data_IF_285714591217
#
_entry.id   IF_285714591217
#
_cell.length_a   1.000
_cell.length_b   1.000
_cell.length_c   1.000
_cell.angle_alpha   90.00
_cell.angle_beta   90.00
_cell.angle_gamma   90.00
#
_symmetry.space_group_name_H-M   'P 1'
#
loop_
_entity.id
_entity.type
_entity.pdbx_description
1 polymer ?
#
# COMPACT_ATOMS: atom_id res chain seq x y z
N UNK A 1 5.11 20.58 -1.10
CA UNK A 1 6.28 19.98 0.55
C UNK A 1 7.43 18.95 -0.24
N UNK A 2 8.06 18.95 0.48
CA UNK A 2 9.45 18.31 -0.10
C UNK A 2 9.25 16.68 0.32
N UNK A 3 9.17 15.72 -0.03
CA UNK A 3 9.07 14.40 0.19
C UNK A 3 10.24 13.75 0.95
N UNK A 4 10.98 14.63 0.83
CA UNK A 4 12.41 14.17 1.90
C UNK A 4 12.46 14.32 3.22
N UNK A 5 11.20 15.18 3.69
CA UNK A 5 11.56 15.46 4.62
C UNK A 5 10.23 14.55 5.76
N UNK A 6 9.78 13.61 5.10
CA UNK A 6 8.91 12.84 5.55
C UNK A 6 9.39 11.34 5.55
N UNK A 7 10.45 11.18 4.81
CA UNK A 7 11.09 9.42 4.12
C UNK A 7 11.85 9.21 5.37
N UNK A 8 11.51 8.60 6.34
CA UNK A 8 12.62 8.19 7.41
C UNK A 8 14.22 7.48 6.53
N UNK A 9 15.18 7.49 7.09
CA UNK A 9 16.30 7.28 6.67
C UNK A 9 16.48 5.82 6.09
N UNK A 10 15.89 4.90 6.40
CA UNK A 10 15.93 3.22 6.51
C UNK A 10 15.07 2.94 5.41
N UNK A 11 14.20 4.24 5.14
CA UNK A 11 12.83 4.00 4.03
C UNK A 11 13.41 3.89 2.61
N UNK A 12 15.02 5.17 2.87
CA UNK A 12 15.95 5.71 1.27
C UNK A 12 16.79 4.78 1.69
N UNK A 13 17.45 4.10 2.63
CA UNK A 13 18.32 3.15 2.43
C UNK A 13 17.88 1.62 1.74
N UNK A 14 16.85 1.23 2.46
CA UNK A 14 15.71 0.08 1.60
C UNK A 14 15.67 0.45 0.14
N UNK A 15 15.19 1.49 -0.20
CA UNK A 15 14.90 1.65 -1.88
C UNK A 15 16.16 1.96 -2.55
N UNK A 16 17.07 2.54 -1.73
CA UNK A 16 18.38 2.26 -2.56
C UNK A 16 19.04 0.92 -3.14
N UNK A 17 18.37 0.27 -1.90
CA UNK A 17 19.33 -1.64 -1.91
C UNK A 17 18.35 -1.74 -3.20
N UNK A 18 16.69 -1.79 -3.08
CA UNK A 18 16.20 -2.61 -3.67
C UNK A 18 16.51 -1.73 -5.59
N UNK A 19 16.60 -0.28 -5.67
CA UNK A 19 16.73 0.11 -6.84
C UNK A 19 18.31 -0.35 -7.27
N UNK A 20 18.93 -0.93 -6.66
CA UNK A 20 20.01 -1.47 -6.94
C UNK A 20 20.60 -2.45 -7.52
N UNK A 21 19.19 -3.28 -7.75
CA UNK A 21 18.87 -4.33 -8.08
C UNK A 21 18.73 -4.29 -9.81
N UNK A 22 19.26 -4.04 -10.53
CA UNK A 22 18.31 -3.27 -12.04
C UNK A 22 17.57 -4.22 -12.55
N UNK A 23 17.25 -5.75 -12.39
CA UNK A 23 16.51 -6.01 -12.88
C UNK A 23 15.10 -5.76 -12.07
N UNK A 24 14.99 -6.06 -11.00
CA UNK A 24 13.60 -5.80 -10.20
C UNK A 24 12.78 -5.00 -10.57
N UNK A 25 13.17 -3.50 -10.65
CA UNK A 25 11.71 -2.34 -10.96
C UNK A 25 11.26 -3.00 -12.07
N UNK A 26 12.06 -3.29 -13.34
CA UNK A 26 11.80 -4.23 -14.73
C UNK A 26 10.41 -5.10 -14.57
N UNK A 27 11.24 -5.70 -13.57
CA UNK A 27 10.23 -7.31 -13.79
C UNK A 27 8.92 -7.25 -12.66
N UNK A 28 9.17 -5.88 -11.98
CA UNK A 28 7.84 -5.87 -10.64
C UNK A 28 7.11 -4.62 -11.75
N UNK A 29 7.35 -4.09 -12.39
CA UNK A 29 6.63 -3.26 -13.58
C UNK A 29 5.77 -4.02 -14.37
N UNK A 30 6.45 -4.63 -15.18
CA UNK A 30 6.11 -6.02 -16.23
C UNK A 30 4.55 -7.30 -15.50
N UNK A 31 5.03 -7.36 -14.33
CA UNK A 31 4.13 -8.22 -13.10
C UNK A 31 2.97 -7.10 -13.12
N UNK A 32 3.23 -6.13 -13.07
CA UNK A 32 2.00 -5.28 -12.35
C UNK A 32 1.13 -4.82 -14.09
N UNK A 33 2.26 -4.97 -14.68
CA UNK A 33 1.30 -4.55 -16.29
C UNK A 33 0.26 -5.72 -16.65
N UNK A 34 0.96 -6.99 -16.29
CA UNK A 34 0.18 -8.19 -16.24
C UNK A 34 -1.20 -8.66 -16.35
N UNK A 35 -1.20 -7.39 -15.73
CA UNK A 35 -2.93 -7.53 -15.24
C UNK A 35 -3.36 -7.61 -13.73
N UNK A 36 -1.99 -7.71 -13.24
CA UNK A 36 -1.93 -8.01 -11.61
C UNK A 36 -3.15 -6.81 -11.06
N UNK A 37 -2.57 -5.53 -11.40
CA UNK A 37 -3.00 -4.51 -10.56
C UNK A 37 -5.09 -4.36 -11.21
N UNK A 38 -5.44 -4.89 -12.57
CA UNK A 38 -6.36 -4.88 -12.47
C UNK A 38 -7.48 -6.26 -11.88
N UNK A 39 -6.73 -7.12 -11.76
CA UNK A 39 -7.01 -8.30 -10.98
C UNK A 39 -7.16 -7.75 -9.57
N UNK A 40 -6.71 -7.07 -8.86
CA UNK A 40 -6.92 -6.44 -7.81
C UNK A 40 -7.62 -5.55 -6.98
N UNK A 41 -8.01 -4.67 -8.46
CA UNK A 41 -9.20 -3.54 -8.56
C UNK A 41 -10.22 -4.46 -8.70
N UNK A 42 -10.66 -5.56 -9.79
CA UNK A 42 -11.43 -6.05 -9.52
C UNK A 42 -12.42 -6.73 -8.37
N UNK A 43 -11.27 -7.28 -7.70
CA UNK A 43 -11.30 -8.14 -6.20
C UNK A 43 -11.86 -6.99 -5.07
N UNK A 44 -11.10 -5.95 -5.32
CA UNK A 44 -11.49 -4.51 -4.23
C UNK A 44 -13.11 -4.53 -4.32
N UNK A 45 -13.49 -4.14 -5.76
CA UNK A 45 -14.95 -3.75 -5.84
C UNK A 45 -15.57 -4.48 -5.57
N UNK A 46 -15.38 -6.24 -5.88
CA UNK A 46 -16.43 -7.50 -5.44
C UNK A 46 -15.82 -7.90 -3.74
N UNK A 47 -15.43 -7.39 -2.87
CA UNK A 47 -15.32 -8.22 -1.72
C UNK A 47 -15.27 -7.03 -0.46
N UNK A 48 -14.90 -5.80 -1.13
CA UNK A 48 -15.15 -4.37 -0.32
C UNK A 48 -16.07 -3.49 -0.11
N UNK A 49 -15.80 -2.72 0.93
CA UNK A 49 -17.14 -1.17 0.90
C UNK A 49 -16.53 -0.05 -0.14
N UNK A 50 -16.86 0.45 -1.03
CA UNK A 50 -16.30 1.64 -1.42
C UNK A 50 -16.59 2.85 -0.91
N UNK A 51 -15.46 3.50 0.04
CA UNK A 51 -16.17 4.28 0.72
C UNK A 51 -16.02 5.94 -0.25
N UNK A 52 -17.30 6.59 0.25
CA UNK A 52 -17.66 8.00 -0.91
C UNK A 52 -18.07 9.21 -0.22
N UNK A 53 -18.18 10.49 -0.58
CA UNK A 53 -18.96 10.84 -0.17
C UNK A 53 -20.55 10.54 0.68
N UNK A 54 -21.18 9.89 -0.04
CA UNK A 54 -22.30 9.27 0.07
C UNK A 54 -22.38 7.70 1.06
N UNK A 55 -21.31 7.22 1.15
CA UNK A 55 -20.91 5.52 1.43
C UNK A 55 -19.98 5.89 2.91
N UNK A 56 -20.43 5.79 3.84
CA UNK A 56 -19.80 6.09 5.35
C UNK A 56 -19.03 7.19 5.30
N UNK A 57 -19.53 8.55 4.93
CA UNK A 57 -18.89 9.60 5.09
C UNK A 57 -18.15 10.16 6.08
N UNK A 58 -18.57 9.40 7.24
CA UNK A 58 -17.84 9.63 8.58
C UNK A 58 -16.28 9.36 8.31
N UNK A 59 -16.29 8.22 7.69
CA UNK A 59 -14.80 7.71 7.46
C UNK A 59 -14.36 8.13 5.97
N UNK A 60 -15.12 8.15 4.96
CA UNK A 60 -14.31 8.87 3.88
C UNK A 60 -13.88 10.46 3.82
N UNK A 61 -14.28 11.20 4.82
CA UNK A 61 -14.34 12.63 5.21
C UNK A 61 -12.85 12.49 6.12
N UNK A 62 -11.93 11.90 6.16
CA UNK A 62 -10.71 11.50 6.35
C UNK A 62 -9.63 11.79 5.50
N UNK A 63 -9.44 11.30 4.31
CA UNK A 63 -9.03 11.34 3.27
C UNK A 63 -8.89 12.20 2.23
N UNK A 64 -9.94 13.13 1.84
CA UNK A 64 -9.10 14.44 0.99
C UNK A 64 -8.58 15.38 1.87
N UNK A 65 -8.38 15.78 2.90
CA UNK A 65 -7.71 16.54 3.63
C UNK A 65 -5.80 16.29 3.66
N UNK A 66 -6.11 15.07 4.05
CA UNK A 66 -5.02 14.22 4.13
C UNK A 66 -3.69 14.30 2.74
N UNK A 67 -4.88 14.28 1.35
CA UNK A 67 -4.65 13.94 -0.18
C UNK A 67 -3.93 15.41 -0.76
N UNK A 68 -4.79 16.60 0.17
CA UNK A 68 -4.21 18.06 -0.38
C UNK A 68 -3.31 18.55 0.37
N UNK A 69 -3.02 17.97 2.07
CA UNK A 69 -1.88 18.21 2.25
C UNK A 69 -0.66 17.85 1.76
N UNK A 70 -0.53 16.52 1.08
CA UNK A 70 0.67 15.19 0.74
C UNK A 70 0.30 16.05 -0.84
N UNK A 71 -0.50 16.77 -1.35
CA UNK A 71 -0.24 16.93 -2.65
C UNK A 71 -0.37 15.82 -4.15
N UNK A 72 -0.94 14.72 -3.12
CA UNK A 72 -1.68 13.55 -4.46
C UNK A 72 -3.11 13.20 -4.75
N UNK A 73 -3.24 12.85 -5.88
CA UNK A 73 -4.19 12.49 -6.01
C UNK A 73 -4.94 11.46 -5.44
N UNK A 74 -6.16 11.89 -4.91
CA UNK A 74 -7.56 10.93 -3.94
C UNK A 74 -6.69 9.34 -4.73
N UNK A 75 -6.46 8.21 -4.01
CA UNK A 75 -6.57 7.02 -4.28
C UNK A 75 -8.36 6.44 -3.82
N UNK A 76 -8.10 5.39 -4.24
CA UNK A 76 -9.90 4.54 -3.91
C UNK A 76 -9.84 4.16 -2.46
N UNK A 77 -10.43 4.41 -1.55
CA UNK A 77 -10.89 4.05 -0.52
C UNK A 77 -11.82 2.64 0.02
N UNK A 78 -11.53 2.13 0.74
CA UNK A 78 -12.10 0.64 0.94
C UNK A 78 -12.28 0.34 1.92
N UNK A 79 -13.53 -0.24 2.46
CA UNK A 79 -13.53 -0.47 3.83
C UNK A 79 -13.74 -2.55 3.54
N UNK A 80 -13.05 -3.29 4.61
CA UNK A 80 -12.93 -4.49 4.27
C UNK A 80 -12.85 -5.30 5.49
N UNK A 81 -14.06 -6.24 5.44
CA UNK A 81 -15.16 -7.00 6.55
C UNK A 81 -13.66 -7.44 6.93
N UNK A 82 -13.15 -7.22 7.97
CA UNK A 82 -11.90 -8.43 8.77
C UNK A 82 -12.17 -8.48 9.97
N UNK A 83 -11.38 -9.19 10.74
CA UNK A 83 -11.96 -9.38 12.27
C UNK A 83 -10.19 -9.05 12.95
N UNK A 84 -9.42 -9.04 11.45
CA UNK A 84 -7.63 -8.66 12.00
C UNK A 84 -7.90 -7.12 11.23
N UNK A 85 -6.90 -6.27 12.90
CA UNK A 85 -7.09 -4.75 12.54
C UNK A 85 -5.46 -4.88 11.40
N UNK A 86 -6.41 -3.44 10.60
CA UNK A 86 -5.17 -3.83 9.15
C UNK A 86 -5.41 -2.58 8.26
N UNK A 87 -4.68 -1.87 7.82
CA UNK A 87 -4.65 -1.08 7.04
C UNK A 87 -3.51 -1.53 5.83
N UNK A 88 -4.17 -0.78 4.88
CA UNK A 88 -2.57 -1.04 3.60
C UNK A 88 -3.28 -0.61 1.96
N UNK A 89 -2.10 0.13 1.58
CA UNK A 89 -2.12 0.97 0.01
C UNK A 89 -2.06 -0.19 -0.95
N UNK A 90 -2.20 0.09 -2.02
CA UNK A 90 -1.62 -0.75 -2.57
C UNK A 90 -2.04 -0.32 -4.23
N UNK A 91 -1.22 -0.48 -5.54
CA UNK A 91 -1.69 -0.25 -6.66
C UNK A 91 -0.16 0.41 -7.32
N UNK A 92 -0.07 0.76 -8.88
CA UNK A 92 0.79 1.52 -8.47
C UNK A 92 0.13 2.90 -9.74
N UNK A 93 -0.46 2.54 -11.00
CA UNK A 93 -0.92 3.69 -11.49
C UNK A 93 -2.61 3.66 -11.21
N UNK A 94 -3.09 2.91 -10.44
CA UNK A 94 -4.47 3.18 -9.95
C UNK A 94 -4.23 2.53 -8.36
N UNK A 95 -4.13 4.33 -7.74
CA UNK A 95 -3.78 3.34 -6.07
C UNK A 95 -5.56 3.74 -5.20
N UNK A 96 -4.93 2.73 -4.28
CA UNK A 96 -6.27 2.52 -3.65
C UNK A 96 -5.85 1.87 -2.19
N UNK A 97 -6.33 3.40 -1.29
CA UNK A 97 -6.22 2.42 0.56
C UNK A 97 -7.41 1.66 0.90
N UNK A 98 -7.06 0.57 1.50
CA UNK A 98 -8.19 -0.44 2.44
C UNK A 98 -7.68 -0.08 3.67
N UNK A 99 -8.93 0.07 4.77
CA UNK A 99 -9.16 -0.40 6.25
C UNK A 99 -9.73 -1.31 6.72
N UNK A 100 -9.69 -1.85 7.68
CA UNK A 100 -10.67 -3.48 8.14
C UNK A 100 -11.41 -2.68 9.27
N UNK A 101 -12.69 -3.29 9.08
CA UNK A 101 -14.00 -2.83 9.95
C UNK A 101 -13.13 -3.30 11.44
N UNK A 102 -12.72 -3.95 12.00
CA UNK A 102 -12.08 -4.33 12.96
C UNK A 102 -10.76 -3.25 13.37
N UNK A 103 -10.06 -2.36 12.41
CA UNK A 103 -9.44 -1.25 12.96
C UNK A 103 -10.29 0.12 13.15
N UNK A 104 -10.70 0.24 12.08
CA UNK A 104 -11.85 1.10 12.51
C UNK A 104 -12.74 1.05 13.73
N UNK A 105 -13.39 -0.06 14.23
CA UNK A 105 -14.42 -0.21 15.39
C UNK A 105 -13.12 0.31 16.80
N UNK A 106 -11.69 -0.46 15.94
CA UNK A 106 -10.59 -0.40 17.56
C UNK A 106 -9.93 1.55 17.69
N UNK A 107 -9.66 2.26 16.68
CA UNK A 107 -9.32 3.26 16.41
C UNK A 107 -10.41 4.48 16.65
N UNK A 108 -9.71 5.55 17.28
CA UNK A 108 -10.71 6.58 17.14
C UNK A 108 -10.02 7.75 15.98
N UNK A 109 -11.08 8.54 16.05
CA UNK A 109 -10.78 9.30 14.49
C UNK A 109 -9.89 9.90 14.42
N UNK A 110 -8.95 9.98 15.35
CA UNK A 110 -7.64 10.69 15.26
C UNK A 110 -6.59 10.07 14.82
N UNK A 111 -6.66 8.77 15.67
CA UNK A 111 -5.80 7.45 15.07
C UNK A 111 -6.15 7.09 14.07
N UNK A 112 -7.18 6.71 13.51
CA UNK A 112 -7.00 6.51 12.34
C UNK A 112 -7.19 7.34 11.18
N UNK A 113 -7.20 8.83 11.59
CA UNK A 113 -6.65 9.74 10.74
C UNK A 113 -4.85 9.53 10.46
N UNK A 114 -4.40 9.18 11.19
CA UNK A 114 -3.37 9.37 11.29
C UNK A 114 -2.57 7.82 11.02
N UNK A 115 -3.13 6.66 10.37
CA UNK A 115 -3.01 5.34 9.93
C UNK A 115 -3.16 5.64 8.74
N UNK A 116 -4.50 6.63 8.38
CA UNK A 116 -4.91 6.39 6.78
C UNK A 116 -3.83 7.66 6.17
N UNK A 117 -2.82 8.65 7.10
CA UNK A 117 -2.14 9.41 6.81
C UNK A 117 -0.81 8.93 6.12
N UNK A 118 -0.47 7.76 7.07
CA UNK A 118 0.80 6.89 7.21
C UNK A 118 0.47 6.14 5.61
N UNK A 119 -1.05 5.43 5.27
CA UNK A 119 -0.68 4.98 3.71
C UNK A 119 -0.80 6.09 2.41
N UNK A 120 -1.25 7.19 2.79
CA UNK A 120 -1.08 8.26 1.84
C UNK A 120 0.37 8.32 1.26
N UNK A 121 1.30 8.85 2.82
CA UNK A 121 2.57 9.00 2.49
C UNK A 121 3.50 8.04 2.14
N UNK A 122 2.83 6.46 2.01
CA UNK A 122 3.25 5.31 0.89
C UNK A 122 3.45 6.02 -0.40
N UNK A 123 2.08 6.05 -0.64
CA UNK A 123 1.39 6.94 -2.14
C UNK A 123 2.05 8.13 -2.85
N UNK A 124 2.37 9.07 -1.99
CA UNK A 124 3.77 9.90 -2.15
C UNK A 124 4.52 9.84 -2.40
N UNK A 125 5.40 8.89 -1.77
CA UNK A 125 6.89 8.05 -1.75
C UNK A 125 6.80 7.60 -3.11
N UNK A 126 6.08 7.28 -3.68
CA UNK A 126 6.08 5.62 -4.73
C UNK A 126 6.37 4.72 -4.58
N UNK A 127 6.43 4.43 -3.13
CA UNK A 127 6.38 3.49 -2.32
C UNK A 127 5.74 1.99 -2.99
N UNK A 128 4.32 2.65 -3.87
CA UNK A 128 3.39 1.22 -3.47
C UNK A 128 4.19 -0.16 -4.83
N UNK A 129 5.02 -0.05 -5.19
CA UNK A 129 5.38 -0.28 -6.20
C UNK A 129 5.95 -1.74 -5.36
N UNK A 130 6.61 -1.69 -4.53
CA UNK A 130 7.30 -2.28 -3.32
C UNK A 130 6.87 -3.19 -2.40
N UNK A 131 5.80 -2.19 -1.85
CA UNK A 131 4.62 -2.68 -0.80
C UNK A 131 3.90 -3.52 -1.67
N UNK A 132 3.13 -3.75 -2.63
CA UNK A 132 2.24 -4.30 -3.44
C UNK A 132 2.86 -5.72 -3.69
N UNK A 133 4.10 -5.65 -4.07
CA UNK A 133 5.09 -7.05 -4.68
C UNK A 133 5.42 -7.49 -2.57
N UNK A 134 5.38 -7.00 -1.88
CA UNK A 134 5.46 -7.35 -0.61
C UNK A 134 4.38 -8.40 0.09
N UNK A 135 3.08 -7.86 -0.18
CA UNK A 135 1.73 -8.08 -0.27
C UNK A 135 1.76 -9.39 -0.66
N UNK A 136 1.83 -9.27 -2.18
CA UNK A 136 1.81 -10.29 -3.16
C UNK A 136 2.61 -11.49 -2.65
N UNK A 137 4.01 -11.37 -2.24
CA UNK A 137 4.53 -12.88 -2.17
C UNK A 137 4.38 -13.08 -0.32
N UNK A 138 3.64 -12.39 0.43
CA UNK A 138 3.41 -12.99 1.41
C UNK A 138 2.07 -14.12 1.43
N UNK A 139 0.87 -13.44 0.62
CA UNK A 139 -0.28 -14.20 0.25
C UNK A 139 0.13 -15.37 -1.01
N UNK A 140 1.11 -15.17 -1.38
CA UNK A 140 1.54 -16.27 -2.49
C UNK A 140 2.54 -17.32 -1.97
N UNK A 141 2.09 -18.22 -0.76
CA UNK A 141 3.36 -19.20 -0.22
C UNK A 141 3.20 -20.24 -0.83
N UNK A 142 2.63 -20.64 -2.12
CA UNK A 142 2.93 -21.64 -3.32
C UNK A 142 4.03 -21.20 -4.27
N UNK A 143 3.92 -19.73 -4.48
CA UNK A 143 4.83 -19.27 -5.68
C UNK A 143 6.25 -19.03 -5.25
N UNK A 144 6.50 -19.19 -4.18
CA UNK A 144 7.87 -19.27 -3.50
C UNK A 144 8.99 -20.14 -3.47
N UNK A 145 8.69 -21.42 -4.11
CA UNK A 145 9.93 -22.36 -4.59
C UNK A 145 10.68 -21.91 -5.85
N UNK A 146 9.99 -20.88 -6.87
CA UNK A 146 10.54 -20.69 -8.22
C UNK A 146 11.02 -19.27 -7.73
N UNK A 147 10.91 -18.89 -6.75
CA UNK A 147 11.29 -16.86 -6.73
C UNK A 147 12.59 -17.30 -5.38
N UNK A 148 12.62 -18.55 -4.99
CA UNK A 148 13.62 -18.28 -3.77
C UNK A 148 15.22 -17.73 -3.73
N UNK A 149 15.95 -18.07 -5.20
CA UNK A 149 16.94 -18.18 -4.94
C UNK A 149 17.14 -16.29 -5.83
N UNK A 150 15.95 -15.65 -5.66
CA UNK A 150 16.21 -14.22 -5.91
C UNK A 150 15.46 -13.45 -4.65
N UNK A 151 15.16 -14.51 -3.91
CA UNK A 151 14.26 -13.96 -2.54
C UNK A 151 14.99 -13.30 -1.64
N UNK A 152 16.36 -13.98 -0.98
CA UNK A 152 16.85 -13.97 0.31
C UNK A 152 17.27 -12.26 0.53
N UNK A 153 18.06 -11.50 -0.57
CA UNK A 153 18.22 -9.95 -0.44
C UNK A 153 17.08 -9.34 -0.55
N UNK A 154 15.85 -9.84 -1.39
CA UNK A 154 14.78 -8.86 -0.86
C UNK A 154 13.81 -9.25 0.00
N UNK A 155 13.60 -10.48 0.68
CA UNK A 155 13.20 -10.74 1.96
C UNK A 155 13.48 -10.03 3.15
N UNK A 156 15.24 -9.96 3.10
CA UNK A 156 15.37 -9.11 4.20
C UNK A 156 15.16 -7.76 3.57
N UNK A 157 15.24 -7.16 2.84
CA UNK A 157 15.24 -5.80 3.00
C UNK A 157 13.42 -5.17 2.90
N UNK A 158 12.75 -5.99 2.62
CA UNK A 158 11.44 -5.63 2.90
C UNK A 158 10.89 -6.12 4.49
N UNK A 159 11.32 -6.98 5.05
CA UNK A 159 11.32 -7.56 6.79
C UNK A 159 12.04 -5.96 7.28
N UNK A 160 12.99 -5.39 7.29
CA UNK A 160 13.18 -4.47 7.39
C UNK A 160 12.14 -3.39 7.20
N UNK A 161 11.94 -2.78 6.81
CA UNK A 161 10.87 -2.21 5.94
C UNK A 161 9.57 -2.15 6.66
N UNK A 162 9.12 -3.23 6.65
CA UNK A 162 7.96 -3.26 7.92
C UNK A 162 7.86 -3.05 9.18
N UNK A 163 9.16 -3.03 9.82
CA UNK A 163 9.24 -2.37 11.44
C UNK A 163 9.07 -0.81 11.56
#
# INVERSE_FOLDING_TARGET
>A
MNISEFTHPDDLEALKILNSIPVLPKVMKKFMDMGMEQLYYGLNKASKIRLSPTQLPEIYNILPPICDQLEIVEPEFYLEMNPMPNAYAFGDTKTAITVTSSLVEMMSKDELTAVVAHECGHIACHHMLYHSLAQILANASGMFEALANLAVPVHYALMYWQR
#
